data_IF_838561614437
#
_entry.id   IF_838561614437
#
_cell.length_a   1.000
_cell.length_b   1.000
_cell.length_c   1.000
_cell.angle_alpha   90.00
_cell.angle_beta   90.00
_cell.angle_gamma   90.00
#
_symmetry.space_group_name_H-M   'P 1'
#
loop_
_entity.id
_entity.type
_entity.pdbx_description
1 polymer ?
#
# COMPACT_ATOMS: atom_id res chain seq x y z
N UNK A 1 18.83 34.77 4.34
CA UNK A 1 18.51 35.34 5.67
C UNK A 1 16.82 35.28 5.90
N UNK A 2 16.23 34.43 6.75
CA UNK A 2 14.83 34.56 7.20
C UNK A 2 14.50 35.38 7.48
N UNK A 3 13.08 36.26 7.43
CA UNK A 3 12.45 36.80 7.55
C UNK A 3 11.27 37.47 9.19
N UNK A 4 12.17 38.46 9.72
CA UNK A 4 11.34 37.92 11.17
C UNK A 4 10.96 39.34 11.37
N UNK A 5 10.27 39.42 12.74
CA UNK A 5 9.62 41.06 13.03
C UNK A 5 10.38 41.47 14.13
N UNK A 6 11.13 42.67 13.92
CA UNK A 6 12.13 43.15 14.70
C UNK A 6 11.20 44.38 15.33
N UNK A 7 10.65 45.02 15.40
CA UNK A 7 9.97 45.80 15.79
C UNK A 7 8.16 46.05 15.55
N UNK A 8 7.44 46.44 16.49
CA UNK A 8 5.80 46.07 16.67
C UNK A 8 5.25 47.29 17.44
N UNK A 9 4.53 48.46 16.56
CA UNK A 9 4.06 49.59 17.11
C UNK A 9 2.54 49.37 16.60
N UNK A 10 1.71 48.70 17.81
CA UNK A 10 0.46 49.04 17.05
C UNK A 10 -0.45 49.95 18.32
N UNK A 11 -1.25 50.96 18.02
CA UNK A 11 -2.50 52.04 18.68
C UNK A 11 -3.72 51.49 18.10
N UNK A 12 -4.44 51.58 18.94
CA UNK A 12 -6.12 51.64 18.52
C UNK A 12 -6.52 51.10 17.86
N UNK A 13 -5.51 49.38 17.85
CA UNK A 13 -6.42 48.52 17.10
C UNK A 13 -7.34 47.93 17.93
N UNK A 14 -8.21 47.18 17.88
CA UNK A 14 -9.38 46.51 18.48
C UNK A 14 -9.70 46.77 20.03
N UNK A 15 -8.82 45.92 20.76
CA UNK A 15 -8.50 46.11 22.42
C UNK A 15 -6.77 46.67 22.51
N UNK A 16 -6.28 47.05 21.88
CA UNK A 16 -5.03 47.73 22.09
C UNK A 16 -5.27 49.08 22.22
N UNK A 17 -4.50 49.90 23.29
CA UNK A 17 -4.69 51.30 23.20
C UNK A 17 -3.52 51.81 22.61
N UNK A 18 -2.36 51.13 23.22
CA UNK A 18 -1.04 51.99 22.51
C UNK A 18 -0.08 50.83 22.76
N UNK A 19 1.01 49.75 22.16
CA UNK A 19 1.56 48.59 22.11
C UNK A 19 2.48 48.86 21.37
N UNK A 20 4.01 48.71 22.41
CA UNK A 20 5.42 48.38 21.66
C UNK A 20 5.74 47.57 21.66
N UNK A 21 6.57 46.21 21.03
CA UNK A 21 6.98 45.32 21.29
C UNK A 21 8.26 44.74 20.57
N UNK A 22 9.28 44.45 20.87
CA UNK A 22 10.56 44.17 20.00
C UNK A 22 10.87 42.79 20.69
N UNK A 23 10.18 41.85 20.11
CA UNK A 23 10.03 40.29 20.29
C UNK A 23 11.54 39.43 19.76
N UNK A 24 11.93 38.35 20.51
CA UNK A 24 13.40 37.60 20.68
C UNK A 24 12.96 37.47 19.17
N UNK A 25 14.74 37.97 18.92
CA UNK A 25 15.05 37.47 17.06
C UNK A 25 15.08 35.44 16.89
N UNK A 26 14.92 35.32 18.18
CA UNK A 26 14.72 33.54 17.78
C UNK A 26 14.15 33.15 18.99
N UNK A 27 13.46 32.18 19.03
CA UNK A 27 12.78 31.46 20.19
C UNK A 27 11.19 31.49 20.41
N UNK A 28 10.75 32.12 21.69
CA UNK A 28 9.86 31.92 21.89
C UNK A 28 9.36 33.37 22.43
N UNK A 29 8.68 34.17 21.85
CA UNK A 29 7.89 35.76 22.63
C UNK A 29 6.82 35.18 23.07
N UNK A 30 5.87 35.19 24.61
CA UNK A 30 4.93 34.88 25.07
C UNK A 30 4.43 36.44 25.62
N UNK A 31 3.42 36.62 24.81
CA UNK A 31 2.33 37.76 25.29
C UNK A 31 1.42 37.09 26.00
N UNK A 32 1.40 37.52 27.66
CA UNK A 32 0.79 37.49 28.93
C UNK A 32 -0.17 38.10 29.18
N UNK A 33 -1.16 37.66 29.79
CA UNK A 33 -2.51 38.92 30.41
C UNK A 33 -3.72 38.52 30.93
N UNK A 34 -4.21 38.49 31.37
CA UNK A 34 -6.05 37.88 31.76
C UNK A 34 -7.03 38.05 29.91
N UNK A 35 -8.23 37.39 30.29
CA UNK A 35 -8.77 37.53 29.14
C UNK A 35 -9.19 38.65 28.84
N UNK A 36 -9.92 39.65 27.51
CA UNK A 36 -10.30 40.31 27.41
C UNK A 36 -9.43 41.79 27.58
N UNK A 37 -7.96 41.35 27.88
CA UNK A 37 -6.88 42.51 28.02
C UNK A 37 -6.46 43.05 26.35
N UNK A 38 -6.33 42.27 25.58
CA UNK A 38 -5.79 42.57 24.04
C UNK A 38 -4.83 41.44 23.21
N UNK A 39 -4.68 41.21 24.12
CA UNK A 39 -3.52 39.73 23.77
C UNK A 39 -4.00 39.45 21.89
N UNK A 40 -4.86 38.68 21.80
CA UNK A 40 -5.21 38.31 20.19
C UNK A 40 -5.34 39.61 19.21
N UNK A 41 -5.70 40.44 19.88
CA UNK A 41 -5.95 42.00 19.41
C UNK A 41 -3.93 42.40 18.69
N UNK A 42 -3.58 41.86 19.32
CA UNK A 42 -1.99 42.18 19.28
C UNK A 42 -1.85 41.13 17.87
N UNK A 43 -1.84 39.86 17.90
CA UNK A 43 -1.69 38.88 17.20
C UNK A 43 -2.40 38.91 15.55
N UNK A 44 -4.16 40.01 15.79
CA UNK A 44 -4.73 40.08 14.48
C UNK A 44 -4.32 41.78 13.63
N UNK A 45 -3.46 42.01 14.80
CA UNK A 45 -3.06 43.67 14.38
C UNK A 45 -1.54 42.97 13.34
N UNK A 46 -0.69 42.28 13.90
CA UNK A 46 0.47 41.39 13.18
C UNK A 46 -0.39 40.54 11.67
N UNK A 47 -1.17 39.89 11.78
CA UNK A 47 -2.04 39.37 11.10
C UNK A 47 -2.31 40.16 9.50
N UNK A 48 -3.12 41.23 9.91
CA UNK A 48 -3.51 41.93 9.28
C UNK A 48 -2.70 42.93 8.49
N UNK A 49 -1.69 43.23 9.32
CA UNK A 49 -0.49 44.17 8.38
C UNK A 49 0.05 43.16 7.41
N UNK A 50 0.64 42.22 7.52
CA UNK A 50 1.48 41.15 6.72
C UNK A 50 0.71 40.40 5.78
N UNK A 51 -0.69 39.97 6.01
CA UNK A 51 -0.96 38.72 5.46
C UNK A 51 -2.71 39.79 4.77
N UNK A 52 -2.69 41.27 4.52
CA UNK A 52 -3.74 41.70 3.94
C UNK A 52 -5.25 41.79 4.19
N UNK A 53 -5.65 42.32 3.30
CA UNK A 53 -6.93 42.43 3.67
C UNK A 53 -8.44 41.29 3.80
N UNK A 54 -7.63 39.92 3.96
CA UNK A 54 -8.55 39.21 4.15
C UNK A 54 -8.01 38.09 5.59
N UNK A 55 -7.15 39.22 6.34
CA UNK A 55 -6.94 39.02 7.69
C UNK A 55 -7.80 40.14 8.43
N UNK A 56 -8.05 40.86 8.05
CA UNK A 56 -8.68 42.41 8.06
C UNK A 56 -10.26 42.10 9.03
N UNK A 57 -9.90 43.15 10.61
CA UNK A 57 -11.64 42.91 11.22
C UNK A 57 -12.21 43.47 10.94
N UNK A 58 -13.33 42.81 11.18
CA UNK A 58 -14.42 43.64 10.75
C UNK A 58 -15.25 44.93 11.49
N UNK A 59 -14.47 45.01 12.27
CA UNK A 59 -14.30 46.32 13.30
C UNK A 59 -13.08 46.56 13.66
N UNK A 60 -12.22 47.12 12.98
CA UNK A 60 -10.80 47.26 13.52
C UNK A 60 -10.37 48.51 14.36
N UNK A 61 -11.17 49.38 14.33
CA UNK A 61 -10.97 50.83 15.59
C UNK A 61 -11.77 50.63 16.57
N UNK A 62 -10.53 50.55 17.90
CA UNK A 62 -10.96 51.05 19.00
C UNK A 62 -12.42 51.37 19.13
N UNK A 63 -13.21 50.89 20.10
CA UNK A 63 -14.73 51.72 20.42
C UNK A 63 -13.54 52.59 21.45
N UNK A 64 -14.37 54.14 21.51
CA UNK A 64 -14.17 54.80 22.46
C UNK A 64 -12.61 55.99 22.10
N UNK A 65 -12.10 55.04 20.61
CA UNK A 65 -10.89 55.68 20.44
C UNK A 65 -11.15 57.53 19.46
N UNK A 66 -10.44 58.11 19.50
CA UNK A 66 -10.92 59.87 18.74
C UNK A 66 -9.51 59.35 17.64
N UNK A 67 -8.84 59.01 17.88
CA UNK A 67 -7.57 58.60 16.58
C UNK A 67 -7.70 57.28 15.77
N UNK A 68 -7.67 57.35 14.45
CA UNK A 68 -7.38 56.15 13.75
C UNK A 68 -6.25 54.94 14.23
N UNK A 69 -6.73 53.91 13.67
CA UNK A 69 -5.72 52.85 13.88
C UNK A 69 -4.43 53.20 13.44
N UNK A 70 -3.31 52.80 13.76
CA UNK A 70 -2.14 53.12 13.81
C UNK A 70 -1.33 51.29 14.04
N UNK A 71 -0.61 51.05 12.38
CA UNK A 71 0.08 49.36 12.69
C UNK A 71 1.53 49.79 12.22
N UNK A 72 2.56 49.86 12.91
CA UNK A 72 3.95 50.09 12.34
C UNK A 72 4.57 48.54 12.92
N UNK A 73 5.12 47.59 11.39
CA UNK A 73 6.13 46.69 12.12
C UNK A 73 6.92 47.12 11.36
N UNK A 74 8.32 46.81 11.82
CA UNK A 74 9.71 46.83 11.24
C UNK A 74 10.07 45.37 11.18
N UNK A 75 10.43 44.91 10.12
CA UNK A 75 11.12 43.50 9.73
C UNK A 75 13.37 43.97 10.14
N UNK A 76 13.36 42.44 10.41
CA UNK A 76 15.11 42.38 10.24
C UNK A 76 15.67 43.15 9.50
N UNK A 77 15.07 43.21 8.44
CA UNK A 77 16.11 43.49 6.90
C UNK A 77 15.37 44.55 6.44
N UNK A 78 15.06 45.37 7.63
CA UNK A 78 14.60 46.88 7.41
C UNK A 78 13.24 46.96 6.56
N UNK A 79 12.80 46.36 6.35
CA UNK A 79 11.30 46.28 5.53
C UNK A 79 10.75 46.71 6.52
N UNK A 80 9.69 47.89 6.33
CA UNK A 80 8.67 48.65 7.17
C UNK A 80 7.21 48.65 6.40
N UNK A 81 6.21 47.97 7.20
CA UNK A 81 4.95 47.96 7.20
C UNK A 81 4.29 48.14 7.67
N UNK A 82 3.57 49.72 7.29
CA UNK A 82 2.72 51.02 8.08
C UNK A 82 0.79 50.57 7.58
N UNK A 83 0.21 50.40 8.41
CA UNK A 83 -1.13 51.07 8.15
C UNK A 83 -1.98 51.90 8.70
N UNK A 84 -1.90 52.65 8.48
CA UNK A 84 -2.40 53.87 9.13
C UNK A 84 -3.37 55.13 8.37
N UNK A 85 -3.90 56.13 9.42
CA UNK A 85 -5.06 56.72 8.44
C UNK A 85 -6.20 56.46 8.47
N UNK A 86 -7.54 57.29 8.34
CA UNK A 86 -8.81 56.67 8.68
C UNK A 86 -8.99 55.52 7.69
N UNK A 87 -8.72 54.99 6.54
CA UNK A 87 -9.03 54.24 5.77
C UNK A 87 -7.98 52.60 6.22
N UNK A 88 -7.18 52.96 7.25
CA UNK A 88 -5.92 52.13 7.43
C UNK A 88 -5.00 51.65 6.25
N UNK A 89 -4.93 52.46 5.06
CA UNK A 89 -4.25 52.55 3.78
C UNK A 89 -2.74 51.65 4.14
N UNK A 90 -2.40 50.64 3.72
CA UNK A 90 -1.20 49.95 3.65
C UNK A 90 0.00 50.80 2.83
N UNK A 91 1.04 50.83 3.39
CA UNK A 91 2.29 51.52 2.62
C UNK A 91 3.24 50.07 3.47
N UNK A 92 3.79 50.05 2.25
CA UNK A 92 4.94 48.80 2.86
C UNK A 92 6.45 50.21 1.68
N UNK A 93 7.45 49.59 2.92
CA UNK A 93 8.46 50.73 2.57
C UNK A 93 9.92 49.55 2.66
N UNK A 94 10.56 49.54 1.56
CA UNK A 94 11.60 48.96 1.16
C UNK A 94 12.91 49.23 2.15
N UNK A 95 14.00 48.63 2.32
CA UNK A 95 15.19 49.32 2.76
C UNK A 95 16.06 50.08 2.53
N UNK A 96 15.30 50.24 1.07
CA UNK A 96 15.93 51.43 0.61
C UNK A 96 15.02 52.65 0.22
N UNK A 97 13.74 52.35 1.19
CA UNK A 97 13.22 53.71 1.36
C UNK A 97 12.19 53.88 0.03
N UNK A 98 11.74 53.01 -1.09
CA UNK A 98 10.99 53.26 -2.02
C UNK A 98 9.75 52.52 -1.41
N UNK A 99 8.48 52.82 -2.21
CA UNK A 99 7.60 52.26 -1.84
C UNK A 99 6.74 50.11 -2.42
N UNK A 100 6.59 49.71 -1.81
CA UNK A 100 6.58 48.50 -2.47
C UNK A 100 5.04 48.58 -1.88
N UNK A 101 4.36 46.93 -2.40
CA UNK A 101 2.81 46.53 -2.08
C UNK A 101 2.92 45.31 -1.89
N UNK A 102 1.59 44.80 -1.35
CA UNK A 102 1.46 43.82 -0.52
C UNK A 102 2.20 42.41 -1.32
N UNK A 103 2.34 42.37 -2.62
CA UNK A 103 3.25 41.39 -3.24
C UNK A 103 4.72 41.05 -3.01
N UNK A 104 5.56 42.16 -2.45
CA UNK A 104 6.50 42.02 -1.82
C UNK A 104 6.33 41.61 -0.54
N UNK A 105 5.12 41.45 0.13
CA UNK A 105 5.25 41.21 1.42
C UNK A 105 4.48 39.38 0.98
N UNK A 106 3.81 39.33 0.14
CA UNK A 106 3.63 37.81 -0.06
C UNK A 106 4.53 36.68 -0.12
N UNK A 107 5.57 37.55 -1.35
CA UNK A 107 6.92 36.70 -1.06
C UNK A 107 7.51 36.33 -0.44
N UNK A 108 7.62 37.01 0.58
CA UNK A 108 8.20 36.32 1.98
C UNK A 108 7.57 35.67 3.30
N UNK A 109 5.83 35.90 3.54
CA UNK A 109 5.38 36.27 4.18
C UNK A 109 4.50 34.59 4.18
N UNK A 110 4.30 33.97 4.45
CA UNK A 110 3.33 32.53 4.34
C UNK A 110 2.00 32.57 5.19
N UNK A 111 0.82 32.10 4.36
CA UNK A 111 -0.36 32.30 5.02
C UNK A 111 -0.35 31.57 6.43
N UNK A 112 0.03 30.19 6.56
CA UNK A 112 0.04 29.08 7.09
C UNK A 112 0.91 29.86 8.81
N UNK A 113 2.06 30.90 8.34
CA UNK A 113 2.76 31.23 9.63
C UNK A 113 2.08 32.42 10.17
N UNK A 114 0.96 33.37 9.67
CA UNK A 114 0.00 34.35 10.10
C UNK A 114 -0.75 33.41 10.86
N UNK A 115 -1.38 32.59 10.08
CA UNK A 115 -2.63 31.30 11.26
C UNK A 115 -2.58 30.15 11.11
N UNK A 116 -1.48 29.74 12.30
CA UNK A 116 -1.59 28.42 11.97
C UNK A 116 -2.42 27.49 12.64
N UNK A 117 -3.82 28.43 13.57
CA UNK A 117 -4.84 27.70 13.96
C UNK A 117 -5.40 26.97 12.89
N UNK A 118 -5.45 28.05 11.80
CA UNK A 118 -6.83 27.14 10.70
C UNK A 118 -6.00 26.20 9.78
N UNK A 119 -4.50 25.99 9.66
CA UNK A 119 -3.95 24.39 9.60
C UNK A 119 -4.24 23.88 10.33
N UNK A 120 -4.07 23.98 11.68
CA UNK A 120 -4.39 23.25 12.62
C UNK A 120 -6.18 22.02 12.73
N UNK A 121 -6.78 23.43 12.61
CA UNK A 121 -8.46 23.18 12.33
C UNK A 121 -9.02 22.27 10.71
N UNK A 122 -7.64 22.47 9.95
CA UNK A 122 -8.34 21.84 8.71
C UNK A 122 -8.08 20.24 8.70
N UNK A 123 -8.89 20.05 8.03
CA UNK A 123 -9.38 18.23 7.79
C UNK A 123 -7.61 17.22 7.68
N UNK A 124 -7.33 16.14 7.77
CA UNK A 124 -6.54 15.25 8.25
C UNK A 124 -5.69 15.08 6.32
N UNK A 125 -6.71 15.41 5.51
CA UNK A 125 -6.30 14.88 4.33
C UNK A 125 -6.04 16.52 3.59
N UNK A 126 -6.28 17.96 3.95
CA UNK A 126 -5.62 18.84 3.52
C UNK A 126 -4.40 19.02 4.07
N UNK A 127 -4.36 18.78 5.58
CA UNK A 127 -3.10 18.32 6.11
C UNK A 127 -1.90 18.01 5.94
N UNK A 128 -2.40 16.37 4.93
CA UNK A 128 -1.56 15.57 4.59
C UNK A 128 -1.45 16.07 2.79
N UNK A 129 -1.98 16.46 2.41
CA UNK A 129 -2.13 16.92 0.94
C UNK A 129 -1.24 18.68 1.17
N UNK A 130 -0.90 19.07 1.96
CA UNK A 130 -0.36 20.43 1.99
C UNK A 130 1.71 19.82 2.42
N UNK A 131 1.15 18.86 2.95
CA UNK A 131 2.86 18.11 3.32
C UNK A 131 3.63 17.68 2.10
N UNK A 132 2.22 16.73 1.14
CA UNK A 132 2.83 16.01 -0.19
C UNK A 132 2.94 17.50 -0.86
N UNK A 133 2.62 18.37 -1.08
CA UNK A 133 2.68 18.70 -2.03
C UNK A 133 4.05 20.07 -2.51
N UNK A 134 4.61 20.30 -0.87
CA UNK A 134 5.61 20.39 -0.07
C UNK A 134 6.50 20.10 -0.24
N UNK A 135 6.70 18.77 -0.88
CA UNK A 135 7.67 17.09 -0.88
C UNK A 135 7.92 17.10 -2.41
N UNK A 136 6.76 17.74 -3.07
CA UNK A 136 6.72 17.11 -4.36
C UNK A 136 6.58 16.32 -4.79
N UNK A 137 6.21 15.04 -4.00
CA UNK A 137 5.85 14.05 -4.36
C UNK A 137 4.53 13.07 -4.56
N UNK A 138 3.72 14.81 -4.25
CA UNK A 138 1.69 14.20 -3.98
C UNK A 138 1.72 13.86 -5.37
N UNK A 139 1.99 13.53 -6.66
CA UNK A 139 1.24 13.05 -7.83
C UNK A 139 2.04 11.32 -7.95
N UNK A 140 3.25 11.63 -7.57
CA UNK A 140 3.72 10.20 -7.57
C UNK A 140 3.19 9.18 -6.63
N UNK A 141 3.38 9.75 -5.16
CA UNK A 141 2.54 8.77 -4.41
C UNK A 141 1.20 8.66 -4.79
N UNK A 142 0.39 9.55 -5.28
CA UNK A 142 -1.17 9.15 -5.66
C UNK A 142 -0.77 8.23 -6.88
N UNK A 143 -0.24 8.38 -7.71
CA UNK A 143 -0.31 7.09 -8.55
C UNK A 143 0.07 5.37 -8.02
N UNK A 144 1.15 5.59 -7.04
CA UNK A 144 1.42 4.45 -6.88
C UNK A 144 -0.06 4.04 -5.52
N UNK A 145 -0.54 4.86 -4.89
CA UNK A 145 -1.63 4.44 -4.18
C UNK A 145 -2.87 3.73 -5.07
N UNK A 146 -2.86 4.48 -6.10
CA UNK A 146 -3.71 3.95 -7.17
C UNK A 146 -3.46 3.23 -7.44
N UNK A 147 -2.65 2.60 -8.13
CA UNK A 147 -2.20 1.03 -8.61
C UNK A 147 -1.96 0.26 -7.28
N UNK A 148 -2.08 0.59 -6.07
CA UNK A 148 -1.83 -0.43 -4.89
C UNK A 148 -2.98 -0.88 -4.58
N UNK A 149 -4.17 -0.22 -4.97
CA UNK A 149 -5.40 -0.43 -5.18
C UNK A 149 -6.09 -1.01 -5.98
N UNK A 150 -6.08 -0.74 -7.22
CA UNK A 150 -5.95 -1.77 -8.45
C UNK A 150 -5.63 -3.11 -8.31
N UNK A 151 -4.69 -3.03 -7.92
CA UNK A 151 -4.06 -4.38 -7.64
C UNK A 151 -4.38 -4.97 -6.28
N UNK A 152 -4.82 -4.89 -5.40
CA UNK A 152 -5.22 -5.27 -4.10
C UNK A 152 -6.64 -5.64 -4.56
N UNK A 153 -7.50 -4.93 -5.34
CA UNK A 153 -9.23 -5.28 -5.70
C UNK A 153 -8.94 -6.93 -6.73
N UNK A 154 -8.07 -6.61 -7.82
CA UNK A 154 -7.66 -7.97 -8.54
C UNK A 154 -7.02 -8.69 -8.08
N UNK A 155 -6.04 -8.37 -6.52
CA UNK A 155 -5.89 -10.10 -5.87
C UNK A 155 -7.16 -10.48 -4.88
N UNK A 156 -8.28 -9.63 -4.45
CA UNK A 156 -8.49 -10.06 -3.85
C UNK A 156 -9.83 -11.17 -4.62
N UNK A 157 -10.25 -10.23 -6.15
CA UNK A 157 -10.86 -11.35 -7.03
C UNK A 157 -10.49 -12.64 -7.38
N UNK A 158 -9.04 -12.53 -7.57
CA UNK A 158 -8.12 -13.55 -7.98
C UNK A 158 -7.98 -15.02 -6.98
N UNK A 159 -8.24 -14.18 -5.69
CA UNK A 159 -8.42 -15.21 -3.84
C UNK A 159 -9.85 -15.75 -3.93
N UNK A 160 -10.52 -14.82 -4.59
CA UNK A 160 -12.09 -15.59 -4.70
C UNK A 160 -12.01 -16.66 -5.57
N UNK A 161 -11.41 -16.53 -6.84
CA UNK A 161 -11.51 -17.56 -7.97
C UNK A 161 -10.71 -18.72 -7.66
N UNK A 162 -9.78 -18.59 -6.90
CA UNK A 162 -8.95 -19.64 -6.47
C UNK A 162 -8.98 -20.62 -5.65
N UNK A 163 -10.06 -20.20 -4.15
CA UNK A 163 -10.51 -20.69 -2.90
C UNK A 163 -12.14 -21.17 -3.92
N UNK A 164 -12.52 -21.05 -5.21
CA UNK A 164 -13.58 -21.64 -5.70
C UNK A 164 -12.94 -22.83 -5.91
N UNK A 165 -11.97 -22.69 -6.91
CA UNK A 165 -12.02 -23.68 -7.72
C UNK A 165 -10.82 -24.95 -7.20
N UNK A 166 -10.29 -24.45 -5.93
CA UNK A 166 -9.85 -25.50 -4.66
C UNK A 166 -11.03 -25.93 -4.15
N UNK A 167 -12.17 -25.60 -3.95
CA UNK A 167 -13.13 -26.27 -3.33
C UNK A 167 -13.77 -27.01 -4.14
N UNK A 168 -14.12 -26.53 -5.53
CA UNK A 168 -14.75 -27.17 -6.22
C UNK A 168 -13.38 -28.88 -7.06
N UNK A 169 -12.33 -28.34 -6.87
CA UNK A 169 -11.26 -29.92 -7.16
C UNK A 169 -11.33 -31.05 -5.81
N UNK A 170 -11.52 -30.45 -4.75
CA UNK A 170 -11.66 -31.24 -3.59
C UNK A 170 -12.99 -31.89 -3.39
N UNK A 171 -14.32 -31.36 -3.98
CA UNK A 171 -15.37 -32.10 -4.12
C UNK A 171 -15.19 -32.96 -5.09
N UNK A 172 -14.18 -32.89 -6.32
CA UNK A 172 -14.24 -33.93 -7.41
C UNK A 172 -14.50 -35.65 -6.71
N UNK A 173 -14.56 -36.45 -7.18
CA UNK A 173 -14.64 -37.98 -6.82
C UNK A 173 -13.29 -38.33 -7.40
N UNK A 174 -12.07 -38.95 -6.80
CA UNK A 174 -11.30 -39.39 -7.04
C UNK A 174 -10.64 -40.78 -6.83
N UNK A 175 -10.46 -41.97 -7.51
CA UNK A 175 -10.46 -43.40 -7.57
C UNK A 175 -8.74 -43.79 -7.35
N UNK A 176 -8.46 -43.98 -6.61
CA UNK A 176 -7.14 -44.44 -5.98
C UNK A 176 -6.87 -45.45 -7.34
N UNK A 177 -7.13 -46.51 -7.41
CA UNK A 177 -7.41 -48.03 -7.95
C UNK A 177 -6.96 -47.86 -9.56
N UNK A 178 -6.95 -47.12 -9.88
CA UNK A 178 -7.34 -46.71 -11.22
C UNK A 178 -5.77 -46.31 -12.31
N UNK A 179 -5.64 -46.56 -13.40
CA UNK A 179 -4.20 -46.54 -14.00
C UNK A 179 -4.17 -45.07 -14.63
N UNK A 180 -2.89 -44.75 -14.56
CA UNK A 180 -2.77 -43.36 -14.86
C UNK A 180 -3.22 -42.96 -16.21
N UNK A 181 -3.03 -43.86 -17.27
CA UNK A 181 -3.52 -43.28 -18.85
C UNK A 181 -4.83 -44.32 -19.26
N UNK A 182 -5.27 -44.31 -19.96
CA UNK A 182 -6.48 -44.64 -20.81
C UNK A 182 -6.12 -45.67 -21.44
N UNK A 183 -6.58 -46.96 -20.84
CA UNK A 183 -6.58 -48.54 -21.86
C UNK A 183 -7.32 -48.68 -23.46
N UNK A 184 -6.43 -48.65 -23.92
CA UNK A 184 -6.74 -48.84 -25.41
C UNK A 184 -7.96 -49.66 -26.14
N UNK A 185 -9.13 -49.48 -26.62
CA UNK A 185 -10.04 -50.34 -26.71
C UNK A 185 -9.82 -50.97 -27.86
N UNK A 186 -9.23 -50.55 -28.80
CA UNK A 186 -8.78 -50.29 -30.06
C UNK A 186 -8.29 -51.55 -30.67
N UNK A 187 -7.91 -52.63 -29.75
CA UNK A 187 -6.92 -53.58 -29.64
C UNK A 187 -8.23 -55.07 -30.06
N UNK A 188 -8.48 -54.69 -28.77
CA UNK A 188 -9.71 -55.34 -28.60
C UNK A 188 -11.02 -55.43 -29.15
N UNK A 189 -11.80 -54.53 -29.96
CA UNK A 189 -12.14 -54.17 -30.70
C UNK A 189 -12.09 -54.74 -31.95
N UNK A 190 -11.11 -54.87 -32.53
CA UNK A 190 -10.17 -55.27 -33.75
C UNK A 190 -10.03 -57.12 -33.65
N UNK A 191 -9.79 -57.58 -32.39
CA UNK A 191 -9.62 -59.10 -32.13
C UNK A 191 -11.22 -59.74 -32.16
N UNK A 192 -12.26 -58.89 -31.72
CA UNK A 192 -13.52 -59.26 -31.75
C UNK A 192 -14.36 -58.90 -32.85
N UNK A 193 -13.61 -58.61 -33.63
CA UNK A 193 -14.44 -58.58 -35.27
C UNK A 193 -13.59 -59.57 -36.06
N UNK A 194 -12.50 -60.03 -35.48
CA UNK A 194 -11.81 -61.22 -36.60
C UNK A 194 -12.66 -62.38 -35.70
N UNK A 195 -13.13 -62.46 -34.78
CA UNK A 195 -13.44 -64.01 -34.02
C UNK A 195 -14.92 -64.11 -34.43
N UNK A 196 -15.58 -62.66 -34.48
CA UNK A 196 -17.33 -62.79 -35.41
C UNK A 196 -17.05 -63.79 -36.67
N UNK A 197 -16.25 -62.62 -37.46
CA UNK A 197 -16.19 -62.96 -38.89
C UNK A 197 -16.14 -64.63 -39.11
N UNK A 198 -15.08 -64.98 -38.31
CA UNK A 198 -14.53 -66.12 -38.30
C UNK A 198 -15.86 -67.39 -37.83
N UNK A 199 -16.30 -67.42 -36.86
CA UNK A 199 -17.78 -68.09 -36.23
C UNK A 199 -18.72 -67.96 -37.38
N UNK A 200 -18.82 -66.96 -37.65
CA UNK A 200 -20.01 -66.31 -39.35
C UNK A 200 -19.82 -67.43 -40.55
N UNK A 201 -18.13 -67.52 -40.42
CA UNK A 201 -17.75 -68.36 -42.23
C UNK A 201 -17.87 -69.70 -41.12
N UNK A 202 -17.42 -70.32 -39.68
CA UNK A 202 -17.86 -71.27 -39.29
C UNK A 202 -19.17 -71.99 -39.58
N UNK A 203 -20.38 -71.04 -39.47
CA UNK A 203 -21.83 -71.41 -39.41
C UNK A 203 -22.42 -71.25 -40.72
N UNK A 204 -21.48 -70.49 -41.42
CA UNK A 204 -22.05 -70.88 -43.24
C UNK A 204 -21.64 -72.43 -43.02
N UNK A 205 -20.57 -72.72 -43.37
CA UNK A 205 -19.97 -73.99 -43.21
C UNK A 205 -20.69 -74.99 -42.97
N UNK A 206 -21.50 -75.19 -41.51
CA UNK A 206 -22.06 -75.91 -40.87
C UNK A 206 -23.32 -76.05 -41.75
N UNK A 207 -23.97 -74.70 -42.44
CA UNK A 207 -25.64 -74.72 -43.03
C UNK A 207 -25.19 -75.74 -44.60
N UNK A 208 -24.16 -74.97 -45.18
CA UNK A 208 -23.85 -76.02 -46.31
C UNK A 208 -23.46 -77.44 -45.97
N UNK A 209 -23.19 -78.17 -45.22
CA UNK A 209 -22.63 -79.71 -44.77
C UNK A 209 -24.41 -80.23 -45.03
N UNK A 210 -25.35 -79.24 -43.96
CA UNK A 210 -26.81 -79.94 -43.49
C UNK A 210 -27.49 -79.83 -45.34
N UNK A 211 -27.26 -78.90 -45.82
CA UNK A 211 -27.95 -78.60 -47.10
C UNK A 211 -27.07 -80.19 -47.91
N UNK A 212 -26.26 -80.35 -47.79
CA UNK A 212 -25.56 -81.69 -48.79
C UNK A 212 -26.62 -82.34 -47.90
N UNK A 213 -25.97 -83.13 -47.01
CA UNK A 213 -26.82 -84.00 -45.92
C UNK A 213 -28.52 -84.07 -46.16
N UNK A 214 -29.47 -83.70 -46.57
CA UNK A 214 -30.60 -83.17 -47.21
C UNK A 214 -30.67 -83.88 -48.32
N UNK A 215 -29.93 -83.68 -49.44
CA UNK A 215 -29.43 -83.67 -50.76
C UNK A 215 -29.24 -85.32 -50.95
N UNK A 216 -28.47 -85.54 -50.14
CA UNK A 216 -28.15 -87.16 -50.30
C UNK A 216 -29.28 -87.80 -49.48
N UNK A 217 -29.77 -87.80 -48.37
CA UNK A 217 -31.26 -88.20 -48.30
C UNK A 217 -32.10 -88.45 -49.46
N UNK A 218 -32.64 -87.44 -49.51
CA UNK A 218 -33.66 -87.29 -51.33
C UNK A 218 -32.94 -88.37 -51.62
N UNK A 219 -31.78 -88.21 -52.19
CA UNK A 219 -31.03 -89.47 -53.51
C UNK A 219 -30.46 -90.77 -53.36
N UNK A 220 -31.25 -90.95 -51.94
CA UNK A 220 -31.01 -92.29 -51.26
C UNK A 220 -32.00 -92.53 -51.20
N UNK A 221 -33.61 -91.96 -50.84
CA UNK A 221 -35.05 -92.19 -50.98
C UNK A 221 -35.18 -92.03 -52.85
N UNK A 222 -35.18 -91.33 -53.63
CA UNK A 222 -35.34 -91.90 -55.14
C UNK A 222 -34.29 -92.94 -56.09
N UNK A 223 -33.02 -93.42 -55.05
CA UNK A 223 -32.58 -94.10 -55.57
C UNK A 223 -33.31 -95.69 -54.99
N UNK A 224 -33.77 -95.85 -53.92
CA UNK A 224 -35.01 -96.58 -53.33
C UNK A 224 -35.90 -97.11 -54.19
N UNK A 225 -36.69 -96.18 -54.10
CA UNK A 225 -37.89 -95.75 -55.18
C UNK A 225 -37.15 -96.04 -56.93
N UNK A 226 -36.27 -95.62 -57.25
CA UNK A 226 -35.63 -96.11 -58.68
C UNK A 226 -35.43 -97.71 -58.21
N UNK A 227 -34.86 -97.92 -57.45
CA UNK A 227 -34.01 -99.97 -56.87
C UNK A 227 -35.59 -100.48 -57.69
N UNK A 228 -36.28 -99.93 -56.49
CA UNK A 228 -38.06 -100.85 -57.02
C UNK A 228 -38.37 -100.79 -58.22
N UNK A 229 -38.44 -99.95 -58.74
CA UNK A 229 -38.81 -99.89 -60.21
C UNK A 229 -37.56 -100.97 -61.36
N UNK A 230 -36.30 -100.97 -60.77
CA UNK A 230 -35.49 -101.80 -61.42
C UNK A 230 -35.71 -103.19 -61.07
N UNK A 231 -35.86 -103.74 -60.12
CA UNK A 231 -36.34 -104.84 -59.72
C UNK A 231 -37.54 -105.38 -60.88
N UNK A 232 -38.38 -104.55 -61.08
CA UNK A 232 -38.95 -104.51 -62.25
C UNK A 232 -38.77 -104.96 -63.98
N UNK A 233 -37.36 -103.99 -63.61
CA UNK A 233 -36.56 -104.45 -65.19
C UNK A 233 -35.50 -104.88 -65.13
N UNK A 234 -34.78 -105.53 -63.94
CA UNK A 234 -34.03 -106.51 -64.30
C UNK A 234 -33.86 -107.62 -65.14
N UNK A 235 -35.18 -107.58 -65.69
CA UNK A 235 -35.39 -108.64 -66.91
C UNK A 235 -34.81 -107.79 -68.56
N UNK A 236 -34.34 -106.82 -68.20
CA UNK A 236 -33.95 -106.07 -69.35
C UNK A 236 -32.33 -105.31 -69.73
N UNK A 237 -31.43 -106.24 -68.65
CA UNK A 237 -30.26 -106.72 -69.28
C UNK A 237 -29.19 -106.00 -69.72
N UNK A 238 -28.47 -106.11 -68.67
CA UNK A 238 -26.94 -106.09 -69.19
C UNK A 238 -26.48 -105.23 -70.08
N UNK A 239 -26.90 -104.06 -70.59
CA UNK A 239 -26.05 -103.33 -71.67
C UNK A 239 -25.00 -102.16 -71.35
N UNK A 240 -25.52 -101.48 -69.87
CA UNK A 240 -24.97 -100.36 -69.45
C UNK A 240 -24.24 -100.07 -68.60
N UNK A 241 -22.75 -101.36 -68.35
CA UNK A 241 -21.97 -101.91 -67.57
C UNK A 241 -20.36 -100.48 -67.12
N UNK A 242 -20.70 -99.54 -68.16
CA UNK A 242 -19.31 -98.82 -68.68
C UNK A 242 -19.30 -97.18 -67.80
N UNK A 243 -20.35 -97.13 -66.66
CA UNK A 243 -20.50 -95.60 -66.46
C UNK A 243 -20.02 -95.83 -65.20
N UNK A 244 -19.60 -96.43 -64.17
CA UNK A 244 -19.15 -96.75 -62.87
C UNK A 244 -17.93 -96.50 -62.38
N UNK A 245 -17.07 -96.32 -63.45
CA UNK A 245 -15.57 -95.82 -62.70
C UNK A 245 -14.74 -94.90 -61.93
N UNK A 246 -15.82 -93.74 -62.65
CA UNK A 246 -15.79 -92.04 -62.52
C UNK A 246 -15.93 -91.40 -61.29
N UNK A 247 -17.13 -92.43 -60.66
CA UNK A 247 -17.83 -91.38 -59.31
C UNK A 247 -16.96 -91.94 -58.21
N UNK A 248 -15.71 -93.02 -58.51
CA UNK A 248 -14.78 -93.29 -56.83
C UNK A 248 -14.46 -92.77 -56.55
N UNK A 249 -13.55 -91.60 -57.66
CA UNK A 249 -11.85 -91.21 -57.19
C UNK A 249 -12.46 -89.81 -56.14
N UNK A 250 -13.56 -88.84 -56.69
CA UNK A 250 -14.53 -87.74 -55.89
C UNK A 250 -14.89 -88.03 -54.65
N UNK A 251 -14.76 -89.31 -53.77
CA UNK A 251 -15.05 -89.71 -52.63
C UNK A 251 -14.14 -89.56 -51.25
N UNK A 252 -12.61 -89.64 -52.08
CA UNK A 252 -11.45 -89.89 -50.79
C UNK A 252 -11.53 -88.30 -50.33
N UNK A 253 -11.56 -87.03 -51.71
CA UNK A 253 -10.88 -85.79 -51.24
C UNK A 253 -11.62 -85.20 -49.92
N UNK A 254 -13.07 -85.59 -49.38
CA UNK A 254 -14.27 -85.37 -49.03
C UNK A 254 -14.28 -85.77 -47.53
N UNK A 255 -12.99 -86.43 -47.47
CA UNK A 255 -12.95 -87.25 -45.98
C UNK A 255 -11.95 -86.79 -44.90
N UNK A 256 -11.51 -85.79 -45.14
CA UNK A 256 -10.27 -85.64 -44.49
C UNK A 256 -10.27 -84.03 -44.04
N UNK A 257 -10.92 -83.59 -43.16
CA UNK A 257 -11.01 -82.43 -42.50
C UNK A 257 -12.80 -82.13 -41.86
N UNK A 258 -13.07 -82.98 -40.31
CA UNK A 258 -14.19 -82.59 -39.97
C UNK A 258 -13.95 -82.80 -38.37
N UNK A 259 -12.83 -82.84 -37.65
CA UNK A 259 -12.83 -82.62 -36.16
C UNK A 259 -12.80 -81.30 -35.55
N UNK A 260 -12.23 -80.73 -35.87
CA UNK A 260 -11.82 -79.23 -35.29
C UNK A 260 -12.41 -78.12 -35.61
N UNK A 261 -13.34 -77.93 -35.85
CA UNK A 261 -14.25 -76.51 -35.32
C UNK A 261 -14.60 -76.42 -33.59
N UNK A 262 -13.85 -75.74 -33.33
CA UNK A 262 -14.69 -75.12 -31.82
C UNK A 262 -14.81 -73.52 -32.20
N UNK A 263 -15.61 -73.23 -31.59
CA UNK A 263 -16.32 -71.76 -31.61
C UNK A 263 -15.49 -70.75 -30.55
N UNK A 264 -14.61 -70.22 -30.83
CA UNK A 264 -14.37 -69.22 -29.78
C UNK A 264 -15.23 -68.55 -28.98
N UNK A 265 -15.46 -68.20 -27.31
CA UNK A 265 -16.43 -67.39 -27.11
C UNK A 265 -15.92 -65.91 -26.83
N UNK A 266 -17.37 -65.41 -27.00
CA UNK A 266 -16.42 -64.12 -27.27
C UNK A 266 -16.86 -63.56 -25.89
N UNK A 267 -18.00 -64.02 -25.04
CA UNK A 267 -18.41 -63.33 -23.58
C UNK A 267 -17.10 -62.71 -22.45
N UNK A 268 -15.94 -63.41 -22.81
CA UNK A 268 -14.43 -63.46 -21.91
C UNK A 268 -14.37 -61.75 -22.03
N UNK A 269 -14.36 -61.77 -23.99
CA UNK A 269 -13.96 -60.73 -24.69
C UNK A 269 -14.93 -58.78 -24.17
N UNK A 270 -16.23 -59.59 -24.07
CA UNK A 270 -17.41 -58.45 -23.96
C UNK A 270 -17.10 -58.33 -22.46
N UNK A 271 -16.83 -59.00 -21.67
CA UNK A 271 -16.60 -58.18 -20.46
C UNK A 271 -15.44 -57.70 -20.21
N UNK A 272 -14.20 -58.16 -20.68
CA UNK A 272 -13.50 -57.15 -21.00
C UNK A 272 -13.50 -56.08 -21.30
N UNK A 273 -14.39 -55.71 -22.29
CA UNK A 273 -14.35 -54.37 -23.41
C UNK A 273 -15.23 -53.49 -22.00
N UNK A 274 -16.37 -54.17 -21.21
CA UNK A 274 -17.21 -53.13 -20.40
C UNK A 274 -16.58 -52.99 -19.16
N UNK A 275 -15.44 -54.12 -18.38
CA UNK A 275 -14.37 -53.28 -17.13
C UNK A 275 -13.45 -52.33 -17.81
N UNK A 276 -12.91 -52.49 -18.95
CA UNK A 276 -12.38 -51.53 -19.45
C UNK A 276 -13.15 -50.13 -19.93
N UNK A 277 -14.07 -49.65 -20.26
CA UNK A 277 -15.08 -48.81 -19.96
C UNK A 277 -15.26 -48.22 -18.93
N UNK A 278 -15.51 -49.15 -17.85
CA UNK A 278 -15.67 -48.38 -16.77
C UNK A 278 -14.12 -47.69 -15.87
N UNK A 279 -13.63 -48.58 -16.12
CA UNK A 279 -11.96 -48.01 -16.07
C UNK A 279 -11.88 -47.11 -16.63
N UNK A 280 -11.78 -46.64 -17.80
CA UNK A 280 -11.62 -45.45 -18.29
C UNK A 280 -12.85 -44.26 -18.10
N UNK A 281 -13.58 -44.35 -17.91
CA UNK A 281 -14.55 -43.41 -16.84
C UNK A 281 -14.02 -43.04 -15.60
N UNK A 282 -13.54 -43.96 -14.95
CA UNK A 282 -13.00 -43.63 -13.52
C UNK A 282 -11.33 -42.80 -14.16
N UNK A 283 -11.22 -43.10 -14.75
CA UNK A 283 -9.52 -42.43 -15.96
C UNK A 283 -9.99 -41.04 -15.46
N UNK A 284 -10.88 -41.03 -16.05
CA UNK A 284 -11.73 -39.75 -17.35
C UNK A 284 -11.41 -38.40 -15.91
N UNK A 285 -12.18 -39.18 -14.60
CA UNK A 285 -12.61 -38.77 -13.24
C UNK A 285 -11.59 -37.55 -13.04
N UNK A 286 -10.80 -38.86 -12.92
CA UNK A 286 -9.20 -38.17 -11.99
C UNK A 286 -8.63 -37.22 -12.77
N UNK A 287 -8.74 -37.40 -13.85
CA UNK A 287 -7.54 -36.73 -15.34
C UNK A 287 -8.49 -35.23 -15.26
N UNK A 288 -10.15 -34.76 -15.15
CA UNK A 288 -10.49 -33.47 -14.85
C UNK A 288 -10.19 -32.89 -13.57
N UNK A 289 -10.20 -33.92 -12.61
CA UNK A 289 -10.00 -33.67 -11.36
C UNK A 289 -8.10 -32.62 -11.08
N UNK A 290 -7.63 -33.43 -11.94
CA UNK A 290 -6.05 -32.97 -11.54
C UNK A 290 -5.87 -31.97 -12.56
N UNK A 291 -7.06 -31.77 -14.08
CA UNK A 291 -6.71 -30.42 -14.12
C UNK A 291 -7.63 -29.48 -13.77
N UNK A 292 -8.91 -29.49 -12.84
CA UNK A 292 -9.03 -28.60 -12.23
C UNK A 292 -8.43 -28.16 -10.52
N UNK A 293 -7.38 -29.31 -10.23
CA UNK A 293 -6.36 -29.01 -8.69
C UNK A 293 -5.00 -27.80 -9.64
N UNK A 294 -4.76 -28.31 -10.90
CA UNK A 294 -3.86 -27.29 -11.72
C UNK A 294 -4.42 -25.83 -12.11
N UNK A 295 -5.76 -25.56 -12.41
CA UNK A 295 -6.63 -24.70 -12.37
C UNK A 295 -6.58 -23.95 -11.22
N UNK A 296 -6.42 -24.28 -10.25
CA UNK A 296 -6.79 -23.70 -8.93
C UNK A 296 -5.30 -23.34 -8.20
N UNK A 297 -4.37 -23.99 -8.89
CA UNK A 297 -2.60 -23.43 -8.39
C UNK A 297 -2.14 -22.33 -9.63
N UNK A 298 -2.94 -22.62 -10.75
CA UNK A 298 -2.47 -21.35 -11.63
C UNK A 298 -2.90 -19.92 -10.81
N UNK A 299 -4.36 -20.31 -10.57
CA UNK A 299 -5.17 -19.01 -10.11
C UNK A 299 -3.96 -18.57 -8.55
N UNK A 300 -3.48 -19.66 -7.73
CA UNK A 300 -2.85 -18.90 -6.50
C UNK A 300 -1.39 -18.57 -6.73
N UNK A 301 -0.75 -18.99 -7.99
CA UNK A 301 0.43 -18.14 -7.99
C UNK A 301 0.25 -16.76 -8.85
N UNK A 302 -1.19 -16.81 -9.30
CA UNK A 302 -1.02 -15.00 -9.54
C UNK A 302 -1.37 -14.68 -8.77
N UNK A 303 -1.89 -15.00 -7.57
CA UNK A 303 -2.71 -14.20 -6.26
C UNK A 303 -1.05 -14.02 -5.49
N UNK A 304 -0.23 -14.81 -5.68
CA UNK A 304 0.98 -14.94 -5.07
C UNK A 304 1.74 -13.31 -5.51
N UNK A 305 2.03 -13.60 -7.13
CA UNK A 305 2.50 -12.37 -8.05
C UNK A 305 1.90 -11.11 -7.53
N UNK A 306 0.46 -11.03 -7.84
CA UNK A 306 -0.08 -10.08 -6.90
C UNK A 306 0.39 -9.69 -5.23
N UNK A 307 0.45 -10.02 -4.83
CA UNK A 307 1.28 -9.96 -3.41
C UNK A 307 2.43 -9.68 -3.07
N UNK A 308 3.30 -10.07 -4.15
CA UNK A 308 4.91 -9.98 -3.98
C UNK A 308 4.53 -8.36 -4.80
N UNK A 309 4.18 -8.09 -5.66
CA UNK A 309 3.50 -6.44 -6.79
C UNK A 309 2.83 -5.45 -5.52
N UNK A 310 2.04 -5.73 -4.52
CA UNK A 310 1.49 -4.97 -3.71
C UNK A 310 2.84 -4.69 -2.28
N UNK A 311 3.78 -5.24 -2.32
CA UNK A 311 4.84 -5.42 -1.16
C UNK A 311 5.66 -4.60 -1.98
N UNK A 312 6.06 -4.86 -3.25
CA UNK A 312 7.14 -3.95 -4.22
C UNK A 312 6.78 -2.24 -3.78
N UNK A 313 5.29 -2.03 -4.03
CA UNK A 313 4.66 -1.07 -4.28
C UNK A 313 4.87 0.38 -2.96
N UNK A 314 4.54 -0.90 -1.81
CA UNK A 314 4.61 -0.45 -0.11
C UNK A 314 6.26 0.20 0.14
N UNK A 315 7.06 -0.50 -1.01
CA UNK A 315 8.22 -0.24 -0.41
C UNK A 315 8.58 0.96 -1.38
N UNK A 316 8.36 0.88 -2.01
CA UNK A 316 8.51 1.99 -3.28
C UNK A 316 7.48 3.45 -2.47
N UNK A 317 6.34 3.64 -1.52
CA UNK A 317 5.85 3.87 -1.25
C UNK A 317 6.78 4.86 -0.08
N UNK A 318 6.94 3.68 0.44
CA UNK A 318 8.19 3.80 1.44
C UNK A 318 9.37 4.72 1.33
N UNK A 319 10.34 4.11 0.07
CA UNK A 319 11.31 4.55 -0.17
C UNK A 319 10.82 6.39 -0.67
N UNK A 320 9.81 6.32 -1.42
CA UNK A 320 9.43 7.84 -1.80
C UNK A 320 9.92 8.61 -0.83
N UNK A 321 8.16 8.14 0.45
CA UNK A 321 8.21 9.29 1.74
C UNK A 321 9.85 9.14 2.24
N UNK A 322 10.99 8.57 2.69
CA UNK A 322 12.35 8.39 3.25
C UNK A 322 13.26 9.38 2.11
N UNK A 323 13.32 9.31 0.73
CA UNK A 323 14.40 10.08 -0.04
C UNK A 323 13.65 11.83 0.26
N UNK A 324 12.15 11.87 0.25
CA UNK A 324 11.55 13.08 0.57
C UNK A 324 12.37 13.46 1.86
N UNK A 325 12.49 14.52 1.59
CA UNK A 325 13.25 15.70 2.26
C UNK A 325 12.27 16.16 3.39
N UNK A 326 11.59 15.64 3.96
CA UNK A 326 10.50 15.54 5.35
C UNK A 326 11.05 16.82 5.98
N UNK A 327 10.08 17.89 6.62
CA UNK A 327 10.41 19.10 7.82
C UNK A 327 10.64 18.21 8.71
N UNK A 328 10.28 17.20 9.38
CA UNK A 328 10.42 16.63 10.82
C UNK A 328 10.47 15.36 10.55
N UNK A 329 12.34 15.13 11.29
CA UNK A 329 12.15 13.64 11.86
C UNK A 329 11.42 12.45 12.12
N UNK A 330 10.51 11.24 11.92
CA UNK A 330 9.42 10.73 11.99
C UNK A 330 8.76 11.01 11.72
N UNK A 331 8.34 12.04 10.86
CA UNK A 331 6.78 12.62 10.22
C UNK A 331 6.50 11.67 8.99
N UNK A 332 5.41 11.35 8.74
CA UNK A 332 5.39 10.55 7.83
C UNK A 332 3.81 10.67 7.01
N UNK A 333 3.30 10.31 5.55
CA UNK A 333 2.10 10.38 5.40
C UNK A 333 1.48 8.74 5.10
N UNK A 334 0.67 8.36 5.69
CA UNK A 334 0.17 7.27 5.23
C UNK A 334 -1.96 7.44 5.30
N UNK A 335 -2.11 6.71 4.02
CA UNK A 335 -3.43 7.23 3.36
C UNK A 335 -3.64 8.24 3.74
N UNK A 336 -3.19 9.42 3.33
CA UNK A 336 -4.08 10.87 3.58
C UNK A 336 -4.01 11.39 4.78
N UNK A 337 -3.03 10.45 5.76
CA UNK A 337 -2.93 10.95 6.91
C UNK A 337 -1.65 11.73 7.77
N UNK A 338 -1.42 12.49 8.29
CA UNK A 338 -0.34 12.80 9.11
C UNK A 338 0.24 12.34 9.97
N UNK A 339 1.24 10.84 10.17
CA UNK A 339 1.92 10.50 11.18
C UNK A 339 3.17 10.92 11.78
N UNK A 340 3.40 11.05 12.80
CA UNK A 340 4.26 11.46 13.44
C UNK A 340 4.55 10.81 14.91
N UNK A 341 5.83 10.19 15.22
CA UNK A 341 6.17 9.37 16.25
C UNK A 341 5.42 7.89 16.22
N UNK A 342 5.15 7.61 15.34
CA UNK A 342 4.01 5.95 15.02
C UNK A 342 2.50 6.58 14.87
N UNK A 343 2.42 7.92 15.69
CA UNK A 343 0.82 8.20 16.28
C UNK A 343 0.08 9.32 14.91
N UNK A 344 -1.20 9.02 14.49
CA UNK A 344 -2.10 9.97 13.91
C UNK A 344 -2.63 11.52 14.28
N UNK A 345 -2.44 12.32 13.57
CA UNK A 345 -2.76 13.40 13.84
C UNK A 345 -3.65 14.17 15.74
N UNK A 346 -5.09 12.88 15.17
CA UNK A 346 -5.65 12.92 16.68
C UNK A 346 -5.55 12.50 17.82
N UNK A 347 -4.41 11.50 17.81
CA UNK A 347 -3.66 11.02 18.58
C UNK A 347 -2.30 11.85 19.50
N UNK A 348 -2.04 12.95 18.76
CA UNK A 348 -0.83 13.51 19.09
C UNK A 348 -1.18 14.35 20.21
N UNK A 349 -0.27 14.69 20.95
CA UNK A 349 -0.59 15.65 21.89
C UNK A 349 -0.70 17.29 21.29
N UNK A 350 -1.49 18.12 21.94
CA UNK A 350 -1.23 19.81 20.88
C UNK A 350 0.27 20.24 21.14
N UNK A 351 1.03 19.69 21.89
CA UNK A 351 2.86 20.35 21.38
C UNK A 351 3.19 19.84 20.33
N UNK A 352 2.93 18.35 20.14
CA UNK A 352 3.43 17.35 18.89
C UNK A 352 3.04 18.04 17.83
N UNK A 353 1.30 18.62 17.71
CA UNK A 353 0.84 18.76 16.44
C UNK A 353 1.03 20.67 16.52
N UNK A 354 1.56 21.40 17.47
CA UNK A 354 2.56 22.69 17.13
C UNK A 354 3.89 22.30 16.62
N UNK A 355 4.35 21.41 16.74
CA UNK A 355 6.13 21.14 16.43
C UNK A 355 5.72 20.52 14.78
N UNK A 356 5.15 19.68 14.40
CA UNK A 356 4.56 19.58 13.25
C UNK A 356 4.11 20.75 12.48
N UNK A 357 3.00 21.49 13.07
CA UNK A 357 2.58 22.17 12.47
C UNK A 357 3.79 23.43 12.00
N UNK A 358 4.00 23.64 12.59
CA UNK A 358 5.02 24.61 12.48
C UNK A 358 6.31 24.23 11.80
N UNK A 359 7.03 23.12 11.83
CA UNK A 359 7.81 22.54 10.62
C UNK A 359 7.38 22.40 9.37
N UNK A 360 6.28 22.05 9.43
CA UNK A 360 6.04 21.74 8.23
C UNK A 360 5.43 23.58 7.23
N UNK A 361 4.80 24.43 8.36
CA UNK A 361 5.49 26.15 7.59
C UNK A 361 6.50 26.29 7.05
N UNK A 362 7.70 25.98 7.88
CA UNK A 362 9.18 26.46 7.36
C UNK A 362 9.45 25.84 6.46
N UNK A 363 8.84 24.63 6.21
CA UNK A 363 9.55 23.91 5.08
C UNK A 363 8.64 24.65 3.71
N UNK A 364 7.00 24.88 3.97
CA UNK A 364 6.73 25.65 2.92
C UNK A 364 7.23 26.76 2.34
N UNK A 365 8.19 27.71 3.32
CA UNK A 365 8.78 29.17 2.87
C UNK A 365 9.75 29.32 3.56
N UNK A 366 10.66 28.74 3.89
CA UNK A 366 12.17 29.08 4.05
C UNK A 366 12.39 30.53 4.50
N UNK A 367 12.25 31.25 3.67
CA UNK A 367 12.04 32.62 3.76
C UNK A 367 11.33 33.55 5.11
N UNK A 368 10.04 32.17 5.24
CA UNK A 368 9.65 33.08 6.42
C UNK A 368 9.83 32.43 7.69
N UNK A 369 10.67 33.69 8.74
CA UNK A 369 11.06 32.97 9.75
C UNK A 369 10.10 33.47 11.13
N UNK A 370 8.91 33.86 11.18
CA UNK A 370 8.21 33.78 11.94
C UNK A 370 6.90 33.49 11.81
N UNK A 371 6.13 32.71 13.14
CA UNK A 371 4.88 32.32 13.54
C UNK A 371 4.12 32.91 14.36
N UNK A 372 2.65 32.95 14.01
CA UNK A 372 2.25 33.33 15.35
C UNK A 372 1.10 32.96 15.96
N UNK A 373 1.18 32.39 17.01
CA UNK A 373 0.40 31.38 17.68
C UNK A 373 -0.69 31.66 18.53
N UNK A 374 -1.71 31.53 18.79
CA UNK A 374 -2.54 32.09 19.50
C UNK A 374 -3.35 30.89 20.46
N UNK A 375 -3.36 31.15 21.52
CA UNK A 375 -3.72 29.97 22.96
C UNK A 375 -2.88 28.93 23.35
N UNK A 376 -1.58 29.40 23.63
CA UNK A 376 -0.46 28.33 24.59
C UNK A 376 -0.94 28.17 25.95
N UNK A 377 -2.56 27.99 26.11
CA UNK A 377 -2.93 27.69 27.57
C UNK A 377 -2.89 26.45 28.27
N UNK A 378 -3.00 24.82 26.70
CA UNK A 378 -2.53 23.87 26.78
C UNK A 378 -1.63 23.01 27.04
N UNK A 379 -0.03 23.86 27.33
CA UNK A 379 0.79 23.72 27.37
C UNK A 379 1.31 24.14 28.64
N UNK A 380 1.89 23.20 29.63
CA UNK A 380 2.56 22.98 30.86
C UNK A 380 3.93 24.14 30.70
N UNK A 381 5.08 24.40 31.47
CA UNK A 381 6.19 25.05 31.39
C UNK A 381 7.30 24.70 31.19
N UNK A 382 7.37 23.51 31.05
CA UNK A 382 8.51 22.37 30.53
C UNK A 382 8.28 22.32 29.14
N UNK A 383 7.03 22.29 28.37
CA UNK A 383 6.69 21.50 27.22
C UNK A 383 7.11 23.29 26.63
N UNK A 384 6.57 24.27 26.69
CA UNK A 384 7.22 25.39 26.53
C UNK A 384 8.55 25.65 26.21
N UNK A 385 9.38 25.97 27.47
CA UNK A 385 10.41 25.76 27.35
C UNK A 385 11.26 25.13 26.52
N UNK A 386 10.67 23.57 26.17
CA UNK A 386 11.31 22.55 24.95
C UNK A 386 11.14 23.29 24.02
N UNK A 387 9.66 23.50 23.43
CA UNK A 387 9.11 24.11 22.57
C UNK A 387 10.03 25.67 22.36
N UNK A 388 10.35 26.87 23.22
CA UNK A 388 11.29 27.59 23.03
C UNK A 388 12.59 27.26 22.60
N UNK A 389 13.37 26.22 23.11
CA UNK A 389 14.84 25.67 22.95
C UNK A 389 14.67 25.61 21.05
N UNK A 390 13.60 24.72 20.91
CA UNK A 390 13.54 23.59 19.79
C UNK A 390 13.41 24.91 18.45
N UNK A 391 12.41 25.86 18.29
CA UNK A 391 12.53 27.52 18.08
C UNK A 391 13.69 28.17 17.32
N UNK A 392 14.85 28.19 18.75
CA UNK A 392 15.48 28.41 18.23
C UNK A 392 16.91 27.85 18.00
N UNK A 393 16.83 26.40 18.15
CA UNK A 393 17.36 25.16 17.10
C UNK A 393 17.28 25.59 15.64
N UNK A 394 15.97 26.08 15.43
CA UNK A 394 15.47 26.16 14.03
C UNK A 394 15.99 27.66 13.49
N UNK A 395 16.34 28.36 14.41
CA UNK A 395 15.95 29.62 14.26
C UNK A 395 15.14 30.50 13.72
N UNK A 396 13.65 29.91 13.97
CA UNK A 396 12.62 30.57 14.03
C UNK A 396 12.18 31.69 15.38
N UNK A 397 11.02 32.30 14.76
CA UNK A 397 10.61 33.70 15.92
C UNK A 397 9.20 33.28 15.86
N UNK A 398 8.56 32.81 17.02
CA UNK A 398 7.14 32.28 17.65
C UNK A 398 7.27 33.56 18.34
N UNK A 399 6.26 34.18 17.62
CA UNK A 399 5.09 35.21 18.84
C UNK A 399 4.07 34.50 19.50
N UNK A 400 3.74 34.32 20.59
CA UNK A 400 2.15 34.08 21.17
C UNK A 400 1.65 34.11 22.34
N UNK A 401 0.38 34.23 22.38
CA UNK A 401 -0.70 34.13 23.43
C UNK A 401 -0.51 33.61 24.46
N UNK A 402 -0.54 33.65 25.55
CA UNK A 402 -1.00 33.00 26.88
C UNK A 402 -1.83 33.36 27.82
N UNK A 403 -2.98 33.32 28.12
CA UNK A 403 -3.70 33.44 29.84
C UNK A 403 -3.18 33.01 30.72
N UNK A 404 -1.82 33.87 31.23
CA UNK A 404 -0.93 33.98 32.12
C UNK A 404 -0.38 35.17 32.95
N UNK A 405 0.18 35.29 33.76
CA UNK A 405 0.59 36.51 34.05
C UNK A 405 2.00 36.29 34.82
N UNK A 406 2.29 35.06 34.60
CA UNK A 406 3.67 34.26 35.34
C UNK A 406 4.96 34.88 34.47
N UNK A 407 6.17 34.43 35.03
CA UNK A 407 7.39 34.42 34.44
C UNK A 407 7.77 33.79 33.41
N UNK A 408 7.17 33.09 32.83
CA UNK A 408 6.94 32.26 31.47
C UNK A 408 6.35 33.37 30.39
N UNK A 409 5.74 34.22 30.68
CA UNK A 409 5.14 35.74 29.54
C UNK A 409 6.32 36.54 29.99
N UNK A 410 6.90 36.70 28.45
CA UNK A 410 7.94 37.55 27.91
C UNK A 410 7.09 39.05 28.07
N UNK A 411 5.97 39.15 27.85
CA UNK A 411 5.12 40.59 28.09
C UNK A 411 4.25 40.65 28.18
N UNK A 412 3.37 41.45 29.60
CA UNK A 412 2.56 40.97 30.08
C UNK A 412 1.40 42.40 29.32
N UNK A 413 0.20 42.32 28.71
CA UNK A 413 -0.56 42.86 28.78
C UNK A 413 -1.52 43.35 29.95
N UNK A 414 -1.84 44.80 29.98
CA UNK A 414 -3.09 44.76 30.64
C UNK A 414 -3.56 46.43 30.50
N UNK A 415 -5.23 46.00 30.10
CA UNK A 415 -5.95 47.18 29.49
C UNK A 415 -5.57 48.10 28.39
N UNK A 416 -4.90 47.22 27.53
CA UNK A 416 -4.74 47.67 26.02
C UNK A 416 -2.95 48.12 26.21
N UNK A 417 -2.80 48.15 27.25
CA UNK A 417 -0.88 48.66 27.57
C UNK A 417 -0.16 47.41 27.69
N UNK A 418 1.12 47.67 27.69
CA UNK A 418 2.48 46.81 27.93
C UNK A 418 2.47 47.23 29.51
N UNK A 419 2.33 46.34 30.15
CA UNK A 419 2.16 46.19 31.80
C UNK A 419 3.74 45.82 32.69
N UNK A 420 4.05 45.01 31.78
CA UNK A 420 5.14 44.54 32.30
C UNK A 420 6.27 43.74 30.94
N UNK A 421 7.22 44.22 30.99
CA UNK A 421 8.28 43.22 29.91
C UNK A 421 9.23 42.66 31.03
N UNK A 422 9.44 41.24 30.67
CA UNK A 422 10.55 40.33 30.87
C UNK A 422 11.15 40.69 30.33
N UNK A 423 12.59 41.24 30.01
CA UNK A 423 13.82 41.02 28.95
C UNK A 423 14.59 39.98 29.87
N UNK A 424 14.63 39.19 29.16
CA UNK A 424 15.96 37.74 29.69
C UNK A 424 16.80 38.09 28.75
N UNK A 425 17.67 38.99 29.60
CA UNK A 425 18.98 39.71 29.02
C UNK A 425 19.84 38.39 28.64
N UNK A 426 20.15 38.29 27.78
CA UNK A 426 21.48 37.11 27.34
C UNK A 426 22.79 37.23 28.37
N UNK A 427 22.85 36.19 28.80
CA UNK A 427 24.08 36.09 30.07
C UNK A 427 25.08 35.83 29.12
N UNK A 428 25.49 37.31 28.98
CA UNK A 428 26.76 36.81 28.09
C UNK A 428 27.31 38.26 27.63
N UNK A 429 27.84 39.31 29.45
CA UNK A 429 29.13 40.05 29.33
C UNK A 429 29.12 40.38 30.99
N UNK A 430 30.78 39.73 31.46
CA UNK A 430 31.08 39.89 32.47
C UNK A 430 31.79 41.35 32.09
N UNK A 431 30.70 42.43 32.88
CA UNK A 431 31.47 43.89 33.16
C UNK A 431 32.25 43.45 34.57
N UNK A 432 33.58 43.60 34.72
CA UNK A 432 34.19 43.97 35.93
C UNK A 432 34.12 44.87 36.51
N UNK A 433 33.30 45.51 37.12
CA UNK A 433 33.42 47.06 37.69
C UNK A 433 34.79 46.56 38.67
N UNK A 434 35.76 46.94 38.34
CA UNK A 434 37.08 47.19 39.42
C UNK A 434 37.05 48.52 39.61
N UNK A 435 36.33 49.23 41.35
CA UNK A 435 36.77 50.33 42.13
C UNK A 435 37.12 49.61 43.73
N UNK A 436 38.65 50.06 43.76
CA UNK A 436 39.64 49.38 44.18
C UNK A 436 39.07 49.41 46.24
N UNK A 437 39.75 48.73 46.37
CA UNK A 437 40.83 48.85 48.19
C UNK A 437 41.41 48.17 48.09
N UNK A 438 42.65 48.83 48.45
CA UNK A 438 44.32 48.92 48.93
C UNK A 438 44.18 47.76 50.43
N UNK A 439 44.81 46.60 50.12
CA UNK A 439 45.41 46.24 51.59
C UNK A 439 46.46 45.34 51.28
N UNK A 440 47.43 45.46 51.47
CA UNK A 440 48.93 44.56 51.48
C UNK A 440 48.52 43.17 52.84
N UNK A 441 49.17 42.12 51.94
CA UNK A 441 49.72 41.50 52.60
C UNK A 441 50.62 40.58 52.25
N UNK A 442 52.29 40.21 52.54
CA UNK A 442 53.70 39.72 52.29
C UNK A 442 53.49 38.10 52.07
N UNK A 443 54.09 37.93 51.26
CA UNK A 443 55.44 36.67 51.30
C UNK A 443 54.83 35.41 51.44
N UNK A 444 55.15 33.85 50.44
CA UNK A 444 56.12 32.99 50.38
C UNK A 444 56.38 32.16 49.18
N UNK A 445 57.05 31.98 48.94
CA UNK A 445 57.79 31.47 47.67
C UNK A 445 57.62 29.56 48.28
N UNK A 446 57.23 28.97 47.27
CA UNK A 446 58.01 27.52 47.16
C UNK A 446 57.84 27.21 46.16
N UNK A 447 59.08 26.30 45.17
CA UNK A 447 59.38 25.81 44.06
C UNK A 447 58.12 24.38 44.30
N UNK A 448 57.87 23.82 42.99
CA UNK A 448 58.10 22.26 43.10
C UNK A 448 57.66 21.66 41.67
N UNK A 449 58.90 21.42 40.88
CA UNK A 449 58.38 20.77 39.62
C UNK A 449 58.75 19.24 40.01
N UNK A 450 57.93 18.98 39.52
CA UNK A 450 57.88 17.28 38.79
C UNK A 450 57.22 16.19 38.01
N UNK A 451 57.93 15.52 37.33
CA UNK A 451 57.41 14.93 35.99
C UNK A 451 55.85 13.95 36.19
N UNK A 452 55.39 13.76 34.70
CA UNK A 452 54.24 12.58 34.84
C UNK A 452 54.63 11.44 35.00
N UNK A 453 54.15 10.31 35.79
CA UNK A 453 54.67 9.06 35.85
C UNK A 453 53.37 8.06 34.87
N UNK A 454 54.22 7.57 33.80
CA UNK A 454 53.74 6.30 33.14
C UNK A 454 53.60 5.22 33.60
N UNK A 455 52.45 4.59 33.77
CA UNK A 455 52.49 2.79 33.96
C UNK A 455 51.35 2.32 33.44
N UNK A 456 51.09 1.67 31.54
CA UNK A 456 51.17 0.19 32.11
C UNK A 456 50.29 -0.28 32.16
N UNK A 457 49.25 -0.87 31.25
CA UNK A 457 48.97 -2.70 30.42
C UNK A 457 47.99 -2.94 31.66
N UNK A 458 46.78 -3.41 30.83
CA UNK A 458 46.22 -5.07 31.41
C UNK A 458 45.37 -5.41 30.44
N UNK A 459 46.14 -6.25 29.70
CA UNK A 459 45.48 -7.38 28.64
C UNK A 459 44.57 -8.38 29.82
N UNK A 460 43.58 -8.58 29.23
CA UNK A 460 43.06 -9.96 29.71
C UNK A 460 41.64 -10.71 28.37
N UNK A 461 41.73 -11.44 28.22
CA UNK A 461 41.18 -13.01 27.52
C UNK A 461 41.10 -13.75 28.43
N UNK A 462 39.71 -13.86 27.73
CA UNK A 462 39.08 -14.84 28.48
C UNK A 462 37.29 -15.41 27.78
N UNK A 463 37.81 -16.29 26.95
CA UNK A 463 36.99 -17.25 26.28
C UNK A 463 36.59 -18.15 26.95
N UNK A 464 34.63 -18.28 27.48
CA UNK A 464 33.99 -19.62 27.25
C UNK A 464 33.06 -19.22 27.28
#
# INVERSE_FOLDING_TARGET
MSMKINKLEIENTKRVKAVKIEPTANGLTVIGGPNGQGKTSILDSIAWALGGDRYKPSKVHREGSVTPPNISITMNNGLIVERKGKNSSLKVIDPQGQKAGQQLLNSFVEELAIDLPKFMDSTSKEKANTLLQIIGVGEQLFNIEKEETDIYNQRRAVGQIADQKEKFAKEMTYYPDTPKELVSVSELINQQQVILAKNGENQRKREQIKQIEFQISQGESNIASVKKQIEQLQGQLNTLEGLQAETKKDLEIARKSAIDLHDESTEQLEKSIADVEQINLKVRANLDKEKAEDDAKIQREEYGKLTSKIESLRQDKSNLLQHANLPLPELSVDNGELIYKGQQWDNMSGSEQLRVATAIVRKLKPECGFILIDKLEQMDTNTLNEFGIWLEQEGLQAIATRVSTGEECSIIIEDGYVAKENTKEDSGSLVQAFDGDSRSFDEKVADGTFKPVNNNTWEGKGAF
#
